data_IF_625429965332
#
_entry.id   IF_625429965332
#
_cell.length_a   1.000
_cell.length_b   1.000
_cell.length_c   1.000
_cell.angle_alpha   90.00
_cell.angle_beta   90.00
_cell.angle_gamma   90.00
#
_symmetry.space_group_name_H-M   'P 1'
#
loop_
_entity.id
_entity.type
_entity.pdbx_description
1 polymer ?
#
# COMPACT_ATOMS: atom_id res chain seq x y z
N UNK A 1 12.12 -12.97 8.06
CA UNK A 1 12.72 -11.25 7.21
C UNK A 1 11.01 -10.91 7.50
N UNK A 2 11.06 -10.06 7.76
CA UNK A 2 9.36 -9.43 8.43
C UNK A 2 8.92 -8.68 6.58
N UNK A 3 7.58 -8.99 6.24
CA UNK A 3 7.30 -8.30 4.90
C UNK A 3 5.84 -7.67 5.30
N UNK A 4 5.91 -6.37 4.83
CA UNK A 4 5.52 -5.35 4.76
C UNK A 4 5.02 -4.91 3.58
N UNK A 5 3.58 -4.67 3.83
CA UNK A 5 2.53 -4.62 2.44
C UNK A 5 2.26 -3.12 2.86
N UNK A 6 2.76 -1.93 1.45
CA UNK A 6 2.48 -0.69 1.74
C UNK A 6 1.24 -0.46 0.31
N UNK A 7 0.02 -0.09 0.63
CA UNK A 7 -1.34 0.05 -0.51
C UNK A 7 -0.74 1.76 -0.71
N UNK A 8 -0.72 1.95 -1.58
CA UNK A 8 -0.47 3.57 -1.98
C UNK A 8 -1.43 4.31 -3.05
N UNK A 9 -1.79 5.29 -3.41
CA UNK A 9 -2.45 5.83 -4.19
C UNK A 9 -1.69 6.45 -5.22
N UNK A 10 -2.42 7.63 -6.09
CA UNK A 10 -1.62 8.22 -7.12
C UNK A 10 -0.27 8.96 -6.64
N UNK A 11 -0.23 9.52 -5.24
CA UNK A 11 1.00 10.53 -4.69
C UNK A 11 1.57 9.70 -4.31
N UNK A 12 1.90 8.59 -4.19
CA UNK A 12 3.10 7.33 -4.37
C UNK A 12 3.48 7.00 -5.19
N UNK A 13 2.78 6.84 -6.36
CA UNK A 13 3.64 6.18 -7.67
C UNK A 13 4.30 6.07 -8.04
N UNK A 14 5.34 7.26 -7.71
CA UNK A 14 6.88 7.78 -7.91
C UNK A 14 7.44 7.94 -6.61
N UNK A 15 7.53 7.11 -5.56
CA UNK A 15 7.69 7.96 -4.37
C UNK A 15 9.00 6.56 -4.41
N UNK A 16 10.44 6.95 -4.08
CA UNK A 16 11.14 6.70 -3.70
C UNK A 16 11.64 6.31 -2.34
N UNK A 17 11.51 5.13 -1.62
CA UNK A 17 11.70 4.87 -0.21
C UNK A 17 13.29 5.06 -0.19
N UNK A 18 13.52 5.79 -0.52
CA UNK A 18 15.66 5.66 -0.36
C UNK A 18 15.76 6.75 -0.40
N UNK A 19 14.64 7.75 -1.63
CA UNK A 19 15.28 9.43 -1.30
C UNK A 19 14.53 9.54 0.24
N UNK A 20 14.47 9.45 1.12
CA UNK A 20 13.71 9.95 2.41
C UNK A 20 14.95 11.38 2.85
N UNK A 21 13.84 12.40 3.54
CA UNK A 21 14.69 12.90 4.43
C UNK A 21 15.87 12.18 4.94
N UNK A 22 16.27 12.85 5.11
CA UNK A 22 18.06 12.57 6.25
C UNK A 22 17.58 12.72 7.60
N UNK A 23 16.83 11.52 7.88
CA UNK A 23 16.09 11.65 9.07
C UNK A 23 16.41 10.40 9.70
N UNK A 24 16.25 9.94 11.44
CA UNK A 24 17.03 9.31 12.22
C UNK A 24 17.27 7.83 11.71
N UNK A 25 16.86 7.41 10.43
CA UNK A 25 16.99 6.12 10.16
C UNK A 25 17.45 6.12 8.20
N UNK A 26 18.29 6.22 7.89
CA UNK A 26 18.92 5.81 6.34
C UNK A 26 18.00 4.49 6.31
N UNK A 27 17.62 4.22 5.12
CA UNK A 27 17.21 2.92 4.26
C UNK A 27 18.38 2.71 3.22
N UNK A 28 18.46 1.44 2.71
CA UNK A 28 19.46 1.02 1.35
C UNK A 28 18.47 0.02 0.72
N UNK A 29 18.02 0.50 -0.63
CA UNK A 29 17.41 -0.57 -1.62
C UNK A 29 19.17 -1.15 -1.71
N UNK A 30 18.39 -3.06 -2.03
CA UNK A 30 19.25 -3.95 -2.15
C UNK A 30 18.82 -5.01 -3.54
N UNK A 31 17.60 -4.79 -3.85
CA UNK A 31 16.75 -5.38 -4.62
C UNK A 31 15.43 -4.65 -4.83
N UNK A 32 14.89 -4.36 -6.62
CA UNK A 32 13.44 -4.40 -6.90
C UNK A 32 13.24 -5.08 -7.46
N UNK A 33 12.39 -5.75 -7.65
CA UNK A 33 11.56 -6.50 -8.78
C UNK A 33 10.05 -6.16 -9.18
N UNK A 34 9.54 -6.32 -9.88
CA UNK A 34 7.96 -6.19 -10.34
C UNK A 34 7.60 -7.64 -10.42
N UNK A 35 6.37 -7.86 -9.58
CA UNK A 35 5.50 -9.17 -9.68
C UNK A 35 4.33 -9.27 -9.73
N UNK A 36 3.88 -10.19 -10.49
CA UNK A 36 2.52 -10.19 -10.88
C UNK A 36 1.55 -11.64 -10.13
N UNK A 37 0.98 -11.05 -8.88
CA UNK A 37 0.32 -12.26 -7.94
C UNK A 37 -0.63 -12.81 -8.92
N UNK A 38 -1.07 -13.86 -9.52
CA UNK A 38 -2.56 -14.69 -9.55
C UNK A 38 -3.08 -14.68 -8.28
N UNK A 39 -3.97 -13.98 -7.89
CA UNK A 39 -5.40 -14.05 -7.04
C UNK A 39 -6.56 -14.79 -7.25
N UNK A 40 -7.55 -15.71 -7.03
CA UNK A 40 -8.86 -15.77 -7.30
C UNK A 40 -9.71 -14.63 -7.77
N UNK A 41 -9.52 -13.60 -7.37
CA UNK A 41 -10.24 -12.62 -8.01
C UNK A 41 -9.60 -11.39 -9.20
N UNK A 42 -8.38 -12.22 -9.38
CA UNK A 42 -7.64 -10.94 -10.45
C UNK A 42 -6.41 -10.94 -9.97
N UNK A 43 -5.62 -10.18 -11.53
CA UNK A 43 -4.53 -10.55 -11.45
C UNK A 43 -3.70 -9.04 -10.54
N UNK A 44 -2.69 -8.52 -10.17
CA UNK A 44 -2.27 -7.46 -9.08
C UNK A 44 -0.36 -7.81 -9.43
N UNK A 45 -0.24 -6.36 -10.04
CA UNK A 45 1.17 -6.25 -9.83
C UNK A 45 1.74 -5.76 -8.78
N UNK A 46 2.57 -6.10 -7.63
CA UNK A 46 3.49 -5.76 -7.06
C UNK A 46 4.91 -5.22 -7.27
N UNK A 47 5.11 -3.86 -6.70
CA UNK A 47 6.34 -3.85 -6.41
C UNK A 47 7.84 -4.14 -5.09
N UNK A 48 8.20 -5.10 -5.32
CA UNK A 48 8.85 -5.61 -4.18
C UNK A 48 10.12 -5.72 -4.03
N UNK A 49 10.26 -5.06 -2.99
CA UNK A 49 11.81 -4.21 -2.84
C UNK A 49 12.92 -4.94 -1.40
N UNK A 50 13.58 -5.07 -1.64
CA UNK A 50 14.26 -5.84 0.20
C UNK A 50 15.01 -4.82 0.33
N UNK A 51 14.73 -3.98 1.50
CA UNK A 51 15.30 -2.89 1.76
C UNK A 51 16.40 -3.58 3.33
N UNK A 52 17.03 -2.54 3.86
CA UNK A 52 17.96 -2.72 5.05
C UNK A 52 17.91 -1.03 5.67
N UNK A 53 17.74 -1.37 7.11
CA UNK A 53 17.68 0.24 7.39
C UNK A 53 18.90 0.57 8.17
N UNK A 54 19.64 0.93 8.22
CA UNK A 54 21.19 1.17 8.56
C UNK A 54 21.30 1.35 9.97
N UNK A 55 22.02 0.02 10.47
CA UNK A 55 22.10 0.21 11.83
C UNK A 55 21.29 -1.15 12.65
N UNK A 56 20.60 -1.94 11.62
CA UNK A 56 19.84 -2.67 11.79
C UNK A 56 20.28 -4.10 10.49
N UNK A 57 20.68 -5.10 11.18
CA UNK A 57 21.45 -6.49 10.64
C UNK A 57 20.10 -7.18 9.92
N UNK A 58 18.99 -6.67 10.33
CA UNK A 58 17.66 -7.72 9.44
C UNK A 58 17.52 -6.83 8.40
N UNK A 59 17.21 -7.46 6.79
CA UNK A 59 16.60 -7.28 6.13
C UNK A 59 15.30 -7.04 5.75
N UNK A 60 14.33 -6.31 5.42
CA UNK A 60 12.82 -6.32 5.35
C UNK A 60 12.46 -6.32 4.00
N UNK A 61 11.20 -6.83 3.40
CA UNK A 61 11.03 -6.86 1.93
C UNK A 61 9.18 -5.92 2.17
N UNK A 62 9.36 -5.19 1.54
CA UNK A 62 8.40 -3.97 0.97
C UNK A 62 7.80 -4.50 -0.14
N UNK A 63 5.99 -4.50 -0.40
CA UNK A 63 5.29 -5.01 -0.97
C UNK A 63 4.63 -3.87 -1.22
N UNK A 64 5.53 -3.09 -2.41
CA UNK A 64 4.19 -1.65 -2.98
C UNK A 64 3.27 -2.30 -3.55
N UNK A 65 2.12 -1.79 -3.37
CA UNK A 65 0.71 -1.69 -4.13
C UNK A 65 0.02 -0.75 -4.51
N UNK A 66 0.32 -0.21 -5.82
CA UNK A 66 -0.43 0.88 -6.72
C UNK A 66 -1.80 0.55 -6.82
N UNK A 67 -2.69 0.98 -5.59
CA UNK A 67 -3.89 0.39 -5.73
C UNK A 67 -4.93 0.83 -6.67
N UNK A 68 -4.61 1.57 -7.63
CA UNK A 68 -5.39 2.21 -8.63
C UNK A 68 -4.79 1.52 -10.15
N UNK A 69 -3.80 0.29 -10.08
CA UNK A 69 -3.72 0.16 -10.98
C UNK A 69 -3.93 -0.33 -12.25
N UNK A 70 -3.69 -0.25 -13.47
CA UNK A 70 -4.09 -0.78 -14.98
C UNK A 70 -3.62 -1.62 -15.62
N UNK A 71 -3.86 -2.90 -16.26
CA UNK A 71 -2.88 -3.26 -17.31
C UNK A 71 -2.95 -2.10 -18.80
N UNK A 72 -1.55 -1.46 -18.61
CA UNK A 72 -0.96 -1.43 -19.92
C UNK A 72 -1.81 1.08 -20.01
N UNK A 73 -2.69 1.02 -19.66
CA UNK A 73 -3.65 2.34 -19.34
C UNK A 73 -3.75 3.26 -18.12
N UNK A 74 -4.41 4.00 -18.47
CA UNK A 74 -4.56 5.56 -17.14
C UNK A 74 -5.03 4.54 -15.57
N UNK A 75 -4.96 4.93 -14.82
CA UNK A 75 -5.52 4.14 -13.70
C UNK A 75 -6.87 4.34 -13.47
N UNK A 76 -7.14 3.45 -13.17
CA UNK A 76 -8.48 2.92 -12.02
C UNK A 76 -9.49 4.17 -11.69
N UNK A 77 -9.58 4.32 -12.02
CA UNK A 77 -10.92 5.36 -11.16
C UNK A 77 -11.26 4.36 -9.78
N UNK A 78 -11.40 5.13 -8.59
CA UNK A 78 -11.96 4.45 -6.91
C UNK A 78 -12.94 3.73 -7.02
N UNK A 79 -14.29 3.84 -7.46
CA UNK A 79 -15.19 3.23 -7.83
C UNK A 79 -14.57 1.89 -8.57
N UNK A 80 -13.36 1.67 -9.62
CA UNK A 80 -13.77 0.50 -10.24
C UNK A 80 -12.28 -0.18 -10.05
N UNK A 81 -12.02 0.06 -8.29
CA UNK A 81 -10.92 -0.97 -8.31
C UNK A 81 -10.82 -2.52 -7.51
N UNK A 82 -10.63 -3.16 -7.80
CA UNK A 82 -10.43 -4.42 -7.06
C UNK A 82 -10.13 -4.57 -5.63
N UNK A 83 -10.56 -3.84 -4.67
CA UNK A 83 -10.30 -4.55 -3.52
C UNK A 83 -9.69 -5.87 -2.99
N UNK A 84 -10.70 -6.43 -3.35
CA UNK A 84 -10.62 -8.32 -3.02
C UNK A 84 -9.52 -8.34 -3.41
N UNK A 85 -8.48 -8.32 -4.92
CA UNK A 85 -7.84 -8.81 -5.62
C UNK A 85 -6.85 -8.34 -5.01
N UNK A 86 -6.41 -7.00 -4.83
CA UNK A 86 -5.71 -6.16 -3.99
C UNK A 86 -5.08 -6.93 -2.58
N UNK A 87 -6.19 -7.31 -1.60
CA UNK A 87 -5.94 -7.64 -0.81
C UNK A 87 -5.63 -8.55 -0.92
N UNK A 88 -6.24 -9.89 -1.39
CA UNK A 88 -5.70 -11.22 -1.46
C UNK A 88 -4.59 -11.14 -2.07
N UNK A 89 -3.86 -10.74 -2.82
CA UNK A 89 -2.47 -10.10 -3.17
C UNK A 89 -1.41 -10.29 -2.44
N UNK A 90 -1.63 -9.04 -1.59
CA UNK A 90 -0.54 -9.13 -0.16
C UNK A 90 -0.71 -10.34 0.83
N UNK A 91 -2.27 -10.96 1.01
CA UNK A 91 -1.92 -11.79 1.48
C UNK A 91 -1.40 -13.14 0.80
N UNK A 92 -1.26 -13.23 -0.15
CA UNK A 92 -0.91 -14.06 -1.38
C UNK A 92 0.91 -13.68 -1.20
N UNK A 93 1.27 -12.54 -1.14
CA UNK A 93 2.11 -12.56 -0.64
C UNK A 93 3.23 -12.96 0.63
N UNK A 94 2.18 -13.04 1.56
CA UNK A 94 2.36 -12.93 3.09
C UNK A 94 3.06 -11.83 4.07
N UNK A 95 2.19 -10.61 3.46
CA UNK A 95 2.94 -9.50 4.30
C UNK A 95 2.30 -9.97 5.66
N UNK A 96 3.15 -9.61 6.54
CA UNK A 96 2.93 -9.78 8.07
C UNK A 96 2.19 -8.50 8.25
N UNK A 97 2.67 -7.19 7.87
CA UNK A 97 1.46 -5.98 8.12
C UNK A 97 1.08 -4.98 6.90
N UNK A 98 -0.09 -4.65 7.13
CA UNK A 98 -0.48 -4.00 5.57
C UNK A 98 -0.45 -2.54 6.14
N UNK A 99 -0.08 -1.29 5.63
CA UNK A 99 -0.04 0.10 5.83
C UNK A 99 -0.99 1.08 4.21
N UNK A 100 -1.96 0.88 4.40
CA UNK A 100 -2.31 2.26 3.71
C UNK A 100 -2.26 2.92 4.02
N UNK A 101 -1.31 4.12 2.36
CA UNK A 101 -1.81 5.55 2.51
C UNK A 101 -2.42 6.33 1.71
N UNK A 102 -3.48 7.10 2.60
CA UNK A 102 -4.22 7.89 1.77
C UNK A 102 -3.95 9.49 2.19
N UNK A 103 -3.98 10.27 1.03
CA UNK A 103 -4.56 11.61 0.73
C UNK A 103 -5.43 12.08 0.86
N UNK A 104 -5.99 12.95 2.29
CA UNK A 104 -7.10 13.42 2.55
C UNK A 104 -7.53 14.56 2.45
N UNK A 105 -8.64 14.90 2.34
CA UNK A 105 -8.74 16.32 3.27
C UNK A 105 -9.46 16.71 4.24
N UNK A 106 -8.63 17.54 5.32
CA UNK A 106 -8.92 17.88 6.61
C UNK A 106 -9.89 18.88 6.70
N UNK A 107 -10.90 18.87 7.73
CA UNK A 107 -12.05 19.50 8.34
C UNK A 107 -11.82 19.89 9.78
N UNK A 108 -10.56 19.54 9.92
CA UNK A 108 -9.94 20.30 11.17
C UNK A 108 -8.85 21.33 10.78
N UNK A 109 -8.67 22.57 11.57
CA UNK A 109 -7.60 23.33 11.23
C UNK A 109 -6.39 22.80 12.00
N UNK A 110 -6.67 22.50 12.86
CA UNK A 110 -5.61 22.24 13.53
C UNK A 110 -4.48 20.22 13.06
N UNK A 111 -4.99 20.20 11.99
CA UNK A 111 -4.66 19.31 10.80
C UNK A 111 -4.25 19.86 9.62
N UNK A 112 -3.57 20.85 9.38
CA UNK A 112 -3.11 21.57 7.66
C UNK A 112 -2.20 20.38 7.41
N UNK A 113 -2.40 20.78 5.90
CA UNK A 113 -1.79 20.29 5.25
C UNK A 113 0.45 19.96 5.09
N UNK A 114 0.53 18.56 5.11
CA UNK A 114 2.21 18.04 5.59
C UNK A 114 2.25 17.55 6.79
N UNK A 115 0.77 17.35 7.66
CA UNK A 115 0.72 16.20 8.68
C UNK A 115 0.36 15.15 8.56
N UNK A 116 0.30 13.95 9.45
CA UNK A 116 -0.05 12.39 9.13
C UNK A 116 -0.37 11.91 10.50
N UNK A 117 -1.62 11.73 10.28
CA UNK A 117 -2.99 11.08 11.09
C UNK A 117 -2.17 9.52 11.22
N UNK A 118 -3.06 8.83 11.83
CA UNK A 118 -2.95 7.44 12.00
C UNK A 118 -4.72 7.18 12.41
N UNK A 119 -5.20 6.53 11.68
CA UNK A 119 -6.70 6.57 11.87
C UNK A 119 -7.22 5.24 12.64
N UNK A 120 -8.00 5.78 13.92
CA UNK A 120 -8.53 4.70 14.75
C UNK A 120 -9.66 4.29 14.44
N UNK A 121 -10.36 4.99 13.83
CA UNK A 121 -11.89 4.48 13.52
C UNK A 121 -12.59 5.20 11.97
N UNK A 122 -13.47 4.61 11.63
CA UNK A 122 -14.36 5.14 10.48
C UNK A 122 -15.26 5.07 10.20
N UNK A 123 -16.14 6.12 9.80
CA UNK A 123 -17.66 6.05 9.03
C UNK A 123 -17.66 5.77 7.81
N UNK A 124 -18.20 4.66 7.31
CA UNK A 124 -18.34 4.48 5.84
C UNK A 124 -19.64 4.67 5.01
N UNK A 125 -19.45 5.84 4.11
CA UNK A 125 -20.86 6.40 3.44
C UNK A 125 -20.68 6.18 2.21
N UNK A 126 -19.71 5.72 1.57
CA UNK A 126 -19.98 4.96 0.56
C UNK A 126 -21.06 4.21 -0.57
N UNK A 127 -21.69 2.85 0.75
CA UNK A 127 -22.37 1.96 0.38
C UNK A 127 -21.91 0.80 0.14
N UNK A 128 -20.70 0.68 -0.19
CA UNK A 128 -20.49 -0.15 -0.90
C UNK A 128 -19.56 -1.54 0.19
N UNK A 129 -20.11 -2.69 -0.05
CA UNK A 129 -19.63 -3.45 1.07
C UNK A 129 -18.61 -4.18 0.28
N UNK A 130 -17.37 -4.18 0.74
CA UNK A 130 -15.94 -4.92 0.06
C UNK A 130 -15.84 -5.69 1.38
N UNK A 131 -16.05 -7.04 1.55
CA UNK A 131 -15.85 -8.18 2.41
C UNK A 131 -15.87 -9.52 1.83
N UNK A 132 -15.24 -10.15 2.49
CA UNK A 132 -14.77 -11.61 1.89
C UNK A 132 -15.75 -12.16 2.69
N UNK A 133 -16.53 -11.59 3.65
CA UNK A 133 -17.50 -12.89 3.95
C UNK A 133 -18.70 -12.54 3.27
N UNK A 134 -19.04 -13.47 3.15
CA UNK A 134 -20.80 -13.31 2.63
C UNK A 134 -21.45 -13.90 3.25
N UNK A 135 -21.39 -14.51 4.03
CA UNK A 135 -22.45 -15.45 5.06
C UNK A 135 -23.07 -14.39 5.99
N UNK A 136 -23.03 -12.91 5.56
CA UNK A 136 -23.55 -11.83 7.23
C UNK A 136 -24.32 -11.36 6.21
N UNK A 137 -24.44 -10.92 4.54
CA UNK A 137 -25.45 -10.58 3.50
C UNK A 137 -26.42 -10.70 3.66
#
# INVERSE_FOLDING_TARGET
MERIGIIGGTGLVNFNFTDGPTGQYQMSEKRTDNVVVQTAYGEVPLKCMTINIIGNDEDKELFFLQRHHNEGQANKPPHSINHKANMAALKEACCDVIISVCSVGSLEADFPPGKVALADQYIDFTGIAATFSEEFA
#
